data_IF_415702476286
#
_entry.id   IF_415702476286
#
_cell.length_a   1.000
_cell.length_b   1.000
_cell.length_c   1.000
_cell.angle_alpha   90.00
_cell.angle_beta   90.00
_cell.angle_gamma   90.00
#
_symmetry.space_group_name_H-M   'P 1'
#
loop_
_entity.id
_entity.type
_entity.pdbx_description
1 polymer ?
#
# COMPACT_ATOMS: atom_id res chain seq x y z
N UNK A 1 28.96 -5.72 -3.95
CA UNK A 1 30.40 -6.01 -4.72
C UNK A 1 30.36 -7.78 -5.99
N UNK A 2 30.64 -6.71 -7.30
CA UNK A 2 30.61 -7.82 -8.07
C UNK A 2 32.10 -8.27 -7.86
N UNK A 3 32.20 -9.92 -7.99
CA UNK A 3 33.45 -10.36 -8.07
C UNK A 3 34.07 -10.22 -9.26
N UNK A 4 35.06 -9.78 -9.32
CA UNK A 4 36.14 -9.39 -10.62
C UNK A 4 35.78 -10.96 -11.46
N UNK A 5 34.84 -11.07 -12.76
CA UNK A 5 34.73 -11.45 -13.66
C UNK A 5 35.86 -12.11 -14.19
N UNK A 6 36.38 -13.43 -14.57
CA UNK A 6 37.31 -13.89 -15.07
C UNK A 6 37.39 -13.55 -16.93
N UNK A 7 38.19 -13.06 -17.04
CA UNK A 7 38.79 -12.56 -18.49
C UNK A 7 38.40 -13.19 -19.25
N UNK A 8 38.80 -14.46 -19.03
CA UNK A 8 38.38 -15.71 -19.76
C UNK A 8 37.16 -15.99 -19.80
N UNK A 9 36.48 -15.63 -19.33
CA UNK A 9 34.49 -16.28 -19.18
C UNK A 9 33.67 -14.83 -19.95
N UNK A 10 34.46 -13.86 -19.18
CA UNK A 10 33.98 -12.62 -20.20
C UNK A 10 34.26 -12.94 -22.21
N UNK A 11 35.37 -13.10 -22.35
CA UNK A 11 35.60 -13.50 -23.80
C UNK A 11 34.34 -14.48 -24.36
N UNK A 12 34.83 -15.51 -23.51
CA UNK A 12 33.43 -16.51 -24.12
C UNK A 12 32.26 -16.33 -24.24
N UNK A 13 31.93 -15.79 -23.24
CA UNK A 13 30.90 -15.58 -23.28
C UNK A 13 30.00 -14.25 -24.11
N UNK A 14 31.64 -13.04 -24.58
CA UNK A 14 31.09 -11.85 -25.53
C UNK A 14 30.96 -12.92 -26.66
N UNK A 15 31.53 -13.97 -26.97
CA UNK A 15 31.81 -14.32 -28.38
C UNK A 15 33.11 -13.98 -28.88
N UNK A 16 34.07 -13.69 -28.42
CA UNK A 16 34.98 -13.11 -28.86
C UNK A 16 36.30 -13.84 -28.63
N UNK A 17 35.93 -15.27 -27.91
CA UNK A 17 37.06 -16.02 -27.77
C UNK A 17 37.03 -16.83 -29.38
N UNK A 18 38.84 -17.50 -29.63
CA UNK A 18 38.80 -18.51 -30.88
C UNK A 18 38.44 -19.64 -30.15
N UNK A 19 37.56 -20.47 -31.88
CA UNK A 19 36.75 -21.49 -31.97
C UNK A 19 37.47 -22.56 -30.54
N UNK A 20 39.04 -22.61 -30.92
CA UNK A 20 39.40 -23.65 -29.89
C UNK A 20 39.85 -23.75 -28.76
N UNK A 21 39.26 -22.11 -28.27
CA UNK A 21 39.00 -21.86 -26.97
C UNK A 21 37.88 -22.52 -26.31
N UNK A 22 36.87 -21.85 -26.97
CA UNK A 22 35.29 -22.53 -27.02
C UNK A 22 35.20 -23.45 -26.87
N UNK A 23 35.61 -24.94 -27.31
CA UNK A 23 35.62 -25.80 -27.91
C UNK A 23 35.86 -26.94 -26.69
N UNK A 24 37.09 -26.40 -26.27
CA UNK A 24 37.94 -26.34 -24.60
C UNK A 24 37.27 -26.01 -23.49
N UNK A 25 36.80 -25.09 -23.40
CA UNK A 25 35.84 -24.99 -22.41
C UNK A 25 34.52 -25.80 -22.37
N UNK A 26 34.13 -25.56 -24.02
CA UNK A 26 32.36 -26.73 -23.96
C UNK A 26 33.30 -28.24 -23.36
N UNK A 27 34.61 -28.63 -23.38
CA UNK A 27 35.11 -30.17 -23.48
C UNK A 27 35.07 -30.07 -21.70
N UNK A 28 35.15 -28.76 -20.81
CA UNK A 28 35.28 -28.91 -19.78
C UNK A 28 37.04 -29.04 -19.06
N UNK A 29 37.59 -28.88 -20.25
CA UNK A 29 39.19 -28.88 -20.21
C UNK A 29 39.88 -27.55 -19.78
N UNK A 30 39.15 -26.55 -19.81
CA UNK A 30 39.50 -25.02 -19.02
C UNK A 30 39.67 -25.49 -16.83
N UNK A 31 40.76 -24.95 -16.49
CA UNK A 31 40.30 -24.82 -15.05
C UNK A 31 40.03 -23.44 -14.60
N UNK A 32 38.13 -23.49 -14.77
CA UNK A 32 37.17 -22.42 -13.98
C UNK A 32 36.85 -23.09 -12.11
N UNK A 33 36.58 -21.95 -12.43
CA UNK A 33 35.78 -22.40 -10.96
C UNK A 33 34.47 -23.13 -11.31
N UNK A 34 33.79 -24.08 -10.56
CA UNK A 34 32.31 -24.71 -10.84
C UNK A 34 30.95 -23.87 -11.30
N UNK A 35 31.51 -22.48 -10.59
CA UNK A 35 29.93 -21.65 -10.85
C UNK A 35 30.10 -20.98 -12.43
N UNK A 36 31.50 -20.82 -13.09
CA UNK A 36 31.96 -20.16 -14.12
C UNK A 36 31.61 -21.05 -15.41
N UNK A 37 32.60 -22.26 -14.75
CA UNK A 37 32.03 -23.62 -15.86
C UNK A 37 30.51 -23.83 -16.49
N UNK A 38 29.77 -23.79 -15.23
CA UNK A 38 28.00 -23.78 -15.26
C UNK A 38 27.52 -22.72 -16.34
N UNK A 39 28.18 -21.74 -16.53
CA UNK A 39 27.61 -20.34 -16.96
C UNK A 39 28.02 -20.39 -18.49
N UNK A 40 29.45 -20.43 -18.38
CA UNK A 40 30.06 -21.62 -20.12
C UNK A 40 29.46 -22.04 -20.53
N UNK A 41 29.41 -23.05 -20.19
CA UNK A 41 28.56 -24.26 -20.66
C UNK A 41 27.14 -23.96 -20.87
N UNK A 42 26.45 -23.30 -20.35
CA UNK A 42 25.21 -23.36 -20.61
C UNK A 42 24.81 -22.14 -21.41
N UNK A 43 25.61 -21.25 -21.59
CA UNK A 43 26.26 -20.02 -22.56
C UNK A 43 26.29 -20.47 -24.04
N UNK A 44 27.33 -21.72 -24.16
CA UNK A 44 28.00 -22.15 -25.55
C UNK A 44 26.95 -23.58 -25.91
N UNK A 45 26.07 -24.13 -25.38
CA UNK A 45 25.06 -24.93 -25.34
C UNK A 45 23.84 -24.16 -26.40
N UNK A 46 23.84 -22.68 -26.28
CA UNK A 46 23.38 -21.97 -27.29
C UNK A 46 24.06 -21.69 -28.90
N UNK A 47 25.03 -22.10 -28.91
CA UNK A 47 25.84 -21.90 -29.80
C UNK A 47 25.27 -22.20 -31.27
N UNK A 48 25.76 -21.21 -32.65
CA UNK A 48 25.27 -21.67 -33.77
C UNK A 48 26.26 -22.53 -34.52
N UNK A 49 27.44 -22.91 -33.66
CA UNK A 49 28.26 -24.32 -33.83
C UNK A 49 27.82 -25.35 -33.42
N UNK A 50 27.46 -26.14 -33.74
CA UNK A 50 27.01 -27.06 -33.79
C UNK A 50 28.10 -28.07 -32.63
N UNK A 51 29.24 -28.68 -32.91
CA UNK A 51 29.95 -28.91 -32.18
C UNK A 51 30.57 -28.71 -30.67
N UNK A 52 30.40 -26.87 -30.70
CA UNK A 52 30.46 -26.62 -29.45
C UNK A 52 29.59 -26.97 -28.49
N UNK A 53 28.19 -26.48 -29.10
CA UNK A 53 27.08 -27.00 -28.35
C UNK A 53 26.76 -28.34 -28.41
N UNK A 54 27.45 -29.39 -28.66
CA UNK A 54 27.00 -30.91 -28.78
C UNK A 54 27.98 -31.33 -27.48
N UNK A 55 29.17 -30.52 -27.30
CA UNK A 55 30.59 -30.75 -26.63
C UNK A 55 30.12 -30.08 -24.87
N UNK A 56 29.35 -28.94 -25.13
CA UNK A 56 28.76 -28.24 -23.82
C UNK A 56 27.57 -28.77 -23.04
N UNK A 57 27.09 -29.22 -24.07
CA UNK A 57 25.48 -30.31 -23.49
C UNK A 57 25.92 -31.37 -23.06
N UNK A 58 27.09 -32.26 -23.89
CA UNK A 58 27.81 -33.32 -22.87
C UNK A 58 28.09 -33.12 -21.53
N UNK A 59 29.00 -32.28 -21.65
CA UNK A 59 29.73 -32.21 -20.16
C UNK A 59 28.74 -31.47 -19.46
N UNK A 60 27.83 -30.88 -19.47
CA UNK A 60 26.61 -30.79 -18.35
C UNK A 60 25.76 -31.41 -18.19
N UNK A 61 25.49 -32.82 -18.95
CA UNK A 61 25.21 -33.92 -18.39
C UNK A 61 25.90 -35.09 -17.35
N UNK A 62 27.41 -34.43 -17.41
CA UNK A 62 28.48 -35.51 -16.97
C UNK A 62 28.82 -34.75 -15.60
N UNK A 63 28.07 -33.46 -15.22
CA UNK A 63 27.82 -32.84 -13.68
C UNK A 63 27.35 -33.40 -12.83
N UNK A 64 27.75 -33.60 -11.85
CA UNK A 64 27.53 -34.57 -10.54
C UNK A 64 26.07 -33.34 -9.63
N UNK A 65 25.16 -34.28 -9.54
CA UNK A 65 24.13 -33.79 -9.17
C UNK A 65 24.18 -32.87 -7.59
N UNK A 66 25.39 -33.07 -6.93
CA UNK A 66 25.65 -32.43 -5.76
C UNK A 66 26.16 -30.43 -6.31
N UNK A 67 26.84 -30.87 -7.40
CA UNK A 67 27.47 -29.55 -7.69
C UNK A 67 26.52 -28.63 -8.57
N UNK A 68 25.45 -29.20 -8.94
CA UNK A 68 24.23 -28.75 -9.55
C UNK A 68 23.19 -28.27 -8.35
N UNK A 69 23.33 -29.12 -7.14
CA UNK A 69 22.63 -28.41 -6.34
C UNK A 69 23.13 -27.29 -5.72
N UNK A 70 24.46 -27.40 -5.28
CA UNK A 70 25.16 -26.46 -4.56
C UNK A 70 25.08 -24.87 -5.63
N UNK A 71 25.20 -25.30 -7.09
CA UNK A 71 25.05 -24.45 -7.90
C UNK A 71 23.21 -23.51 -8.08
N UNK A 72 22.39 -24.44 -7.77
CA UNK A 72 21.01 -24.05 -7.68
C UNK A 72 20.68 -23.28 -6.33
N UNK A 73 21.58 -23.44 -5.60
CA UNK A 73 21.25 -22.78 -4.34
C UNK A 73 21.79 -21.65 -3.81
N UNK A 74 22.97 -21.55 -4.40
CA UNK A 74 23.51 -20.14 -4.39
C UNK A 74 23.26 -19.33 -5.34
N UNK A 75 23.33 -17.85 -4.26
CA UNK A 75 22.86 -17.07 -4.43
C UNK A 75 23.07 -15.88 -5.30
N UNK A 76 24.55 -16.29 -5.75
CA UNK A 76 25.43 -15.04 -6.96
C UNK A 76 24.96 -16.32 -8.54
N UNK A 77 24.43 -17.33 -8.26
CA UNK A 77 24.59 -17.64 -9.40
C UNK A 77 23.91 -17.44 -10.19
N UNK A 78 24.57 -17.62 -11.70
CA UNK A 78 23.79 -16.77 -12.79
C UNK A 78 22.45 -17.13 -13.57
N UNK A 79 21.58 -16.22 -13.46
CA UNK A 79 20.34 -16.57 -13.81
C UNK A 79 20.12 -17.40 -15.23
N UNK A 80 20.86 -17.21 -16.39
CA UNK A 80 21.03 -18.16 -17.08
C UNK A 80 21.14 -19.78 -16.49
N UNK A 81 22.02 -20.16 -16.03
CA UNK A 81 21.95 -21.51 -15.39
C UNK A 81 20.91 -21.84 -14.08
N UNK A 82 20.57 -21.00 -13.65
CA UNK A 82 19.08 -21.52 -12.80
C UNK A 82 18.22 -21.43 -13.92
N UNK A 83 17.94 -21.17 -15.04
CA UNK A 83 16.85 -21.33 -15.95
C UNK A 83 17.26 -22.54 -16.74
N UNK A 84 18.26 -23.17 -16.86
CA UNK A 84 18.79 -23.96 -17.47
C UNK A 84 18.67 -25.54 -16.54
N UNK A 85 18.81 -25.26 -15.58
CA UNK A 85 18.50 -26.37 -14.33
C UNK A 85 16.85 -26.84 -14.33
N UNK A 86 16.28 -25.21 -14.13
CA UNK A 86 14.48 -25.74 -14.38
C UNK A 86 14.27 -26.14 -15.28
N UNK A 87 14.92 -26.14 -16.31
CA UNK A 87 13.95 -26.75 -17.53
C UNK A 87 14.79 -28.30 -17.85
N UNK A 88 16.00 -28.61 -17.49
CA UNK A 88 16.77 -30.10 -17.67
C UNK A 88 15.67 -31.31 -16.83
N UNK A 89 16.13 -31.97 -16.72
CA UNK A 89 15.82 -33.52 -16.11
C UNK A 89 16.36 -33.48 -14.69
N UNK A 90 16.51 -32.44 -14.42
CA UNK A 90 17.19 -32.59 -12.53
C UNK A 90 16.33 -33.31 -11.54
N UNK A 91 17.01 -33.58 -10.90
CA UNK A 91 16.43 -34.06 -9.69
C UNK A 91 15.36 -33.10 -8.53
N UNK A 92 14.35 -33.90 -8.17
CA UNK A 92 13.08 -32.94 -7.55
C UNK A 92 14.13 -31.86 -6.61
N UNK A 93 15.12 -32.08 -5.67
CA UNK A 93 15.98 -31.59 -4.70
C UNK A 93 16.69 -30.20 -5.64
N UNK A 94 16.92 -29.92 -6.81
CA UNK A 94 17.44 -29.33 -7.46
C UNK A 94 16.55 -28.16 -8.31
N UNK A 95 14.76 -29.23 -8.14
CA UNK A 95 14.03 -27.76 -8.78
C UNK A 95 13.87 -27.58 -7.76
N UNK A 96 13.13 -27.64 -6.38
CA UNK A 96 12.87 -27.43 -5.29
C UNK A 96 13.66 -26.03 -5.16
N UNK A 97 15.65 -26.29 -5.13
CA UNK A 97 16.43 -25.34 -4.91
C UNK A 97 16.43 -23.96 -6.00
N UNK A 98 16.16 -23.99 -7.12
CA UNK A 98 15.72 -23.38 -8.04
C UNK A 98 14.55 -22.60 -7.72
N UNK A 99 13.69 -23.25 -7.36
CA UNK A 99 12.39 -22.23 -6.99
C UNK A 99 12.39 -21.45 -6.16
N UNK A 100 13.29 -21.60 -5.25
CA UNK A 100 13.55 -21.14 -4.04
C UNK A 100 14.63 -19.74 -4.19
N UNK A 101 15.01 -20.04 -5.27
CA UNK A 101 16.52 -18.87 -5.70
C UNK A 101 15.84 -17.69 -5.95
N UNK A 102 16.29 -16.36 -5.21
CA UNK A 102 15.24 -15.38 -5.36
C UNK A 102 16.16 -14.77 -7.09
N UNK A 103 17.09 -15.57 -7.43
CA UNK A 103 17.89 -14.69 -8.89
C UNK A 103 16.91 -15.60 -9.67
N UNK A 104 16.20 -16.62 -9.75
CA UNK A 104 15.55 -17.50 -10.85
C UNK A 104 14.80 -16.81 -11.54
N UNK A 105 14.89 -16.19 -13.18
CA UNK A 105 13.87 -15.72 -13.87
C UNK A 105 12.49 -16.53 -13.45
N UNK A 106 11.51 -15.24 -14.21
CA UNK A 106 10.33 -15.48 -13.49
C UNK A 106 10.00 -16.24 -15.01
N UNK A 107 9.81 -16.29 -16.26
CA UNK A 107 10.01 -17.19 -17.12
C UNK A 107 10.61 -18.38 -16.94
N UNK A 108 11.33 -18.79 -16.62
CA UNK A 108 11.77 -20.33 -15.61
C UNK A 108 10.96 -20.32 -14.74
N UNK A 109 9.98 -20.13 -13.99
CA UNK A 109 9.35 -20.73 -13.23
C UNK A 109 7.94 -20.73 -13.68
N UNK A 110 7.56 -20.15 -14.84
CA UNK A 110 6.58 -20.58 -16.03
C UNK A 110 6.45 -21.38 -16.53
N UNK A 111 7.97 -21.76 -17.12
CA UNK A 111 8.38 -23.49 -18.07
C UNK A 111 7.81 -24.01 -16.89
N UNK A 112 8.78 -23.88 -15.62
CA UNK A 112 8.61 -25.11 -14.62
C UNK A 112 6.91 -25.26 -13.90
N UNK A 113 6.37 -24.49 -13.90
CA UNK A 113 4.88 -24.40 -13.48
C UNK A 113 4.14 -25.24 -14.72
N UNK A 114 4.26 -24.61 -15.78
CA UNK A 114 3.77 -25.27 -17.06
C UNK A 114 4.20 -26.96 -17.10
N UNK A 115 5.30 -27.40 -16.86
CA UNK A 115 5.63 -28.67 -17.56
C UNK A 115 5.86 -29.66 -16.01
N UNK A 116 6.01 -29.70 -15.27
CA UNK A 116 5.99 -30.31 -14.41
C UNK A 116 5.12 -31.16 -13.90
N UNK A 117 5.44 -32.18 -13.32
CA UNK A 117 4.65 -33.31 -13.03
C UNK A 117 4.34 -33.81 -11.48
N UNK A 118 5.09 -33.40 -10.67
CA UNK A 118 4.86 -32.93 -9.50
C UNK A 118 4.27 -32.12 -8.71
N UNK A 119 3.13 -32.28 -8.44
CA UNK A 119 1.83 -31.39 -7.69
C UNK A 119 2.56 -30.53 -6.22
N UNK A 120 4.11 -31.05 -5.83
CA UNK A 120 3.88 -30.42 -4.52
C UNK A 120 5.04 -29.55 -5.25
N UNK A 121 5.99 -29.00 -5.66
CA UNK A 121 6.58 -28.55 -7.24
C UNK A 121 5.81 -26.71 -7.41
N UNK A 122 4.63 -27.08 -7.59
CA UNK A 122 3.41 -26.23 -7.63
C UNK A 122 3.05 -25.49 -6.50
N UNK A 123 3.06 -26.27 -5.56
CA UNK A 123 2.98 -25.88 -4.66
C UNK A 123 3.52 -24.86 -3.82
N UNK A 124 4.80 -25.75 -4.16
CA UNK A 124 6.12 -24.51 -3.54
C UNK A 124 6.43 -23.29 -3.90
N UNK A 125 6.02 -23.52 -5.66
CA UNK A 125 5.96 -22.25 -6.29
C UNK A 125 4.55 -20.90 -5.70
N UNK A 126 3.53 -21.69 -5.19
CA UNK A 126 2.44 -20.68 -4.69
C UNK A 126 2.63 -20.12 -3.16
N UNK A 127 3.63 -20.25 -2.92
CA UNK A 127 4.20 -20.17 -1.50
C UNK A 127 4.75 -18.86 -1.69
N UNK A 128 5.58 -18.25 -2.87
CA UNK A 128 6.18 -16.72 -2.80
C UNK A 128 4.96 -16.28 -3.96
N UNK A 129 3.73 -15.57 -2.98
CA UNK A 129 2.72 -14.64 -3.42
C UNK A 129 3.50 -13.26 -3.96
N UNK A 130 4.57 -12.53 -3.64
CA UNK A 130 5.57 -11.82 -4.47
C UNK A 130 5.64 -11.87 -6.04
N UNK A 131 6.23 -13.15 -6.24
CA UNK A 131 6.81 -13.52 -7.90
C UNK A 131 5.47 -13.68 -8.31
N UNK A 132 4.18 -14.49 -7.89
CA UNK A 132 2.89 -14.53 -8.43
C UNK A 132 2.32 -13.55 -8.89
N UNK A 133 2.44 -12.21 -7.77
CA UNK A 133 2.30 -10.98 -8.19
C UNK A 133 2.84 -10.30 -9.21
N UNK A 134 4.02 -10.58 -9.69
CA UNK A 134 4.79 -9.73 -10.02
C UNK A 134 4.64 -10.35 -11.29
N UNK A 135 4.86 -11.65 -11.84
CA UNK A 135 4.32 -12.63 -12.96
C UNK A 135 3.13 -13.02 -13.26
N UNK A 136 2.13 -12.69 -13.76
CA UNK A 136 0.42 -13.40 -13.53
C UNK A 136 0.42 -14.57 -14.36
N UNK A 137 1.23 -14.47 -15.13
CA UNK A 137 1.87 -15.72 -16.05
C UNK A 137 2.19 -17.07 -15.75
N UNK A 138 2.74 -16.98 -14.48
CA UNK A 138 2.67 -18.01 -13.10
C UNK A 138 1.58 -18.84 -13.15
N UNK A 139 0.67 -18.09 -12.13
CA UNK A 139 -0.68 -18.27 -11.61
C UNK A 139 -1.45 -19.27 -12.72
N UNK A 140 -0.90 -18.63 -14.25
CA UNK A 140 -1.51 -19.14 -15.43
C UNK A 140 -1.21 -20.76 -15.83
N UNK A 141 0.25 -20.73 -15.61
CA UNK A 141 0.77 -21.60 -15.74
C UNK A 141 0.02 -23.18 -14.98
N UNK A 142 0.61 -22.30 -13.62
CA UNK A 142 -0.13 -23.22 -12.50
C UNK A 142 -1.56 -23.59 -12.56
N UNK A 143 -3.03 -23.17 -13.02
CA UNK A 143 -3.96 -23.59 -13.41
C UNK A 143 -4.22 -24.01 -14.81
N UNK A 144 -3.03 -24.32 -15.47
CA UNK A 144 -3.64 -25.00 -17.07
C UNK A 144 -2.71 -26.41 -16.86
N UNK A 145 -1.55 -26.84 -15.57
CA UNK A 145 -1.29 -28.08 -15.31
C UNK A 145 -1.98 -28.95 -14.52
N UNK A 146 -2.44 -30.00 -15.76
CA UNK A 146 -2.87 -31.22 -15.18
C UNK A 146 -2.66 -31.71 -13.92
N UNK A 147 -1.27 -31.94 -13.24
CA UNK A 147 -0.67 -32.14 -12.13
C UNK A 147 -0.73 -31.23 -10.99
N UNK A 148 -1.76 -29.97 -11.36
CA UNK A 148 -1.72 -29.35 -9.62
C UNK A 148 -2.37 -29.68 -8.59
N UNK A 149 -2.10 -29.90 -7.48
CA UNK A 149 -2.84 -29.98 -6.46
C UNK A 149 -4.03 -29.16 -6.09
N UNK A 150 -5.18 -29.59 -5.16
CA UNK A 150 -6.15 -28.76 -4.34
C UNK A 150 -5.72 -27.19 -4.27
N UNK A 151 -4.35 -27.62 -3.41
CA UNK A 151 -3.91 -27.07 -2.29
C UNK A 151 -3.03 -25.28 -3.35
N UNK A 152 -2.21 -25.92 -4.32
CA UNK A 152 -1.84 -24.98 -5.63
C UNK A 152 -2.85 -24.38 -6.09
N UNK A 153 -4.61 -24.93 -7.04
CA UNK A 153 -4.56 -24.29 -7.39
C UNK A 153 -5.71 -23.32 -6.54
N UNK A 154 -6.27 -23.61 -5.20
CA UNK A 154 -6.91 -22.51 -4.32
C UNK A 154 -5.96 -21.38 -4.14
N UNK A 155 -4.59 -21.73 -3.84
CA UNK A 155 -3.82 -20.30 -3.48
C UNK A 155 -3.68 -19.65 -4.72
N UNK A 156 -3.56 -20.00 -5.71
CA UNK A 156 -3.52 -19.47 -6.86
C UNK A 156 -4.11 -18.90 -7.53
N UNK A 157 -5.49 -19.16 -7.29
CA UNK A 157 -7.23 -18.91 -7.48
C UNK A 157 -7.23 -17.56 -6.38
N UNK A 158 -6.91 -17.55 -5.19
CA UNK A 158 -6.77 -16.62 -4.55
C UNK A 158 -6.37 -15.42 -5.28
N UNK A 159 -5.02 -15.79 -5.42
CA UNK A 159 -3.90 -14.24 -5.51
C UNK A 159 -4.73 -13.80 -6.55
N UNK A 160 -5.39 -14.22 -7.92
CA UNK A 160 -5.80 -14.11 -8.66
C UNK A 160 -7.18 -13.36 -8.98
N UNK A 161 -7.93 -13.44 -7.54
CA UNK A 161 -9.22 -13.17 -7.40
C UNK A 161 -8.33 -11.72 -6.78
N UNK A 162 -7.73 -11.78 -5.54
CA UNK A 162 -7.45 -10.62 -4.46
C UNK A 162 -6.69 -9.58 -5.30
N UNK A 163 -5.68 -10.06 -6.34
CA UNK A 163 -4.85 -8.88 -6.39
C UNK A 163 -5.08 -8.53 -8.17
N UNK A 164 -5.84 -9.46 -8.92
CA UNK A 164 -6.23 -9.06 -10.63
C UNK A 164 -7.05 -8.90 -11.08
N UNK A 165 -8.22 -9.46 -10.48
CA UNK A 165 -9.67 -9.12 -10.60
C UNK A 165 -10.32 -7.90 -9.90
N UNK A 166 -9.75 -7.46 -8.40
CA UNK A 166 -9.91 -6.47 -8.15
C UNK A 166 -9.66 -5.09 -8.94
N UNK A 167 -8.09 -5.10 -9.47
CA UNK A 167 -7.59 -4.42 -10.31
C UNK A 167 -8.43 -4.15 -11.23
N UNK A 168 -8.62 -5.12 -12.24
CA UNK A 168 -9.47 -4.72 -13.49
C UNK A 168 -10.39 -4.22 -13.47
N UNK A 169 -11.30 -4.68 -11.79
CA UNK A 169 -12.40 -3.72 -11.80
C UNK A 169 -12.17 -2.33 -11.49
N UNK A 170 -11.50 -2.10 -10.62
CA UNK A 170 -10.94 -0.64 -10.04
C UNK A 170 -10.48 0.21 -11.56
N UNK A 171 -9.83 -0.56 -12.40
CA UNK A 171 -9.17 -0.29 -13.74
C UNK A 171 -10.33 0.64 -14.42
N UNK A 172 -11.52 -0.58 -14.80
CA UNK A 172 -12.63 -0.24 -15.38
C UNK A 172 -13.54 0.86 -14.87
N UNK A 173 -13.85 0.53 -13.79
CA UNK A 173 -14.29 2.13 -12.92
C UNK A 173 -13.61 2.96 -13.05
N UNK A 174 -12.84 3.28 -13.15
CA UNK A 174 -11.34 4.37 -13.89
C UNK A 174 -11.55 4.87 -15.36
N UNK A 175 -11.62 4.38 -15.98
CA UNK A 175 -11.77 4.26 -17.37
C UNK A 175 -13.28 4.70 -17.34
N UNK A 176 -14.37 4.40 -16.84
CA UNK A 176 -15.63 5.03 -16.92
C UNK A 176 -15.67 6.39 -16.07
N UNK A 177 -15.12 6.51 -15.31
CA UNK A 177 -14.96 7.99 -14.76
C UNK A 177 -14.59 8.75 -15.69
N UNK A 178 -13.11 9.03 -15.51
CA UNK A 178 -12.26 9.61 -17.39
C UNK A 178 -13.49 9.65 -18.39
N UNK A 179 -14.01 8.77 -18.73
CA UNK A 179 -15.18 9.16 -20.02
C UNK A 179 -16.26 9.99 -19.78
N UNK A 180 -16.48 10.24 -18.38
CA UNK A 180 -17.09 10.87 -18.26
C UNK A 180 -17.17 12.35 -17.39
N UNK A 181 -15.75 12.94 -17.63
CA UNK A 181 -14.82 13.81 -17.60
C UNK A 181 -14.43 13.78 -15.59
N UNK A 182 -15.04 12.89 -14.96
CA UNK A 182 -14.48 12.80 -13.57
C UNK A 182 -13.54 12.25 -13.43
N UNK A 183 -12.10 13.08 -13.91
CA UNK A 183 -10.62 12.36 -13.34
C UNK A 183 -10.19 12.20 -11.85
N UNK A 184 -10.50 13.26 -10.94
CA UNK A 184 -10.45 12.86 -9.59
C UNK A 184 -10.34 11.75 -8.78
N UNK A 185 -11.89 11.53 -8.96
CA UNK A 185 -12.74 10.15 -8.96
C UNK A 185 -11.59 8.91 -9.84
N UNK A 186 -11.54 9.31 -10.83
CA UNK A 186 -10.78 7.94 -11.27
C UNK A 186 -9.42 7.84 -10.85
N UNK A 187 -8.62 9.11 -10.68
CA UNK A 187 -7.25 8.51 -9.81
C UNK A 187 -7.12 8.25 -8.54
N UNK A 188 -8.67 8.49 -7.91
CA UNK A 188 -8.94 7.85 -6.66
C UNK A 188 -8.82 6.23 -6.53
N UNK A 189 -9.88 5.21 -7.72
CA UNK A 189 -10.49 4.29 -8.11
C UNK A 189 -8.71 3.31 -8.09
N UNK A 190 -7.66 4.30 -8.70
CA UNK A 190 -6.60 3.40 -9.30
C UNK A 190 -5.33 2.89 -8.22
N UNK A 191 -5.61 4.35 -7.43
CA UNK A 191 -4.98 4.25 -6.41
C UNK A 191 -5.21 3.65 -5.11
N UNK A 192 -6.63 3.79 -4.67
CA UNK A 192 -7.11 2.97 -3.58
C UNK A 192 -7.13 1.67 -3.74
N UNK A 193 -7.13 0.51 -2.17
CA UNK A 193 -7.47 -0.63 -2.17
C UNK A 193 -8.49 -0.71 -1.72
N UNK A 194 -9.76 -1.11 -2.61
CA UNK A 194 -10.80 -1.18 -2.82
C UNK A 194 -11.99 -2.13 -2.00
N UNK A 195 -11.05 -2.82 -1.09
CA UNK A 195 -11.23 -3.57 0.01
C UNK A 195 -12.36 -2.84 1.05
N UNK A 196 -13.32 -3.48 1.18
CA UNK A 196 -14.50 -2.97 2.30
C UNK A 196 -14.12 -4.40 3.54
N UNK A 197 -14.38 -4.09 5.03
CA UNK A 197 -14.42 -4.96 5.49
C UNK A 197 -15.45 -5.97 5.61
N UNK A 198 -16.56 -5.98 4.67
CA UNK A 198 -17.51 -6.85 4.05
C UNK A 198 -17.39 -7.56 2.84
N UNK A 199 -16.15 -7.21 1.91
CA UNK A 199 -15.96 -7.85 0.76
C UNK A 199 -15.29 -6.77 -0.12
N UNK A 200 -15.88 -7.03 -1.26
CA UNK A 200 -15.42 -5.95 -3.06
C UNK A 200 -16.29 -4.93 -2.84
N UNK A 201 -15.80 -3.56 -2.82
CA UNK A 201 -17.29 -2.06 -3.25
C UNK A 201 -18.19 -2.59 -4.29
N UNK A 202 -18.82 -2.25 -4.07
CA UNK A 202 -20.18 -2.91 -5.36
C UNK A 202 -20.00 -1.52 -6.41
N UNK A 203 -20.24 -1.88 -7.65
CA UNK A 203 -20.28 -0.67 -8.78
C UNK A 203 -21.02 0.46 -8.55
N UNK A 204 -22.39 0.06 -7.78
CA UNK A 204 -23.02 1.15 -7.16
C UNK A 204 -22.82 2.31 -6.09
N UNK A 205 -21.70 1.44 -5.51
CA UNK A 205 -20.99 2.04 -4.02
C UNK A 205 -19.67 2.77 -4.82
N UNK A 206 -18.90 2.11 -5.22
CA UNK A 206 -17.97 2.82 -6.58
C UNK A 206 -18.62 4.70 -6.78
N UNK A 207 -19.75 4.47 -7.44
CA UNK A 207 -20.52 5.91 -8.15
C UNK A 207 -21.27 6.30 -7.34
N UNK A 208 -21.22 5.88 -5.85
CA UNK A 208 -21.74 7.22 -4.49
C UNK A 208 -20.81 7.46 -4.55
N UNK A 209 -19.48 7.02 -4.28
CA UNK A 209 -18.51 7.18 -3.62
C UNK A 209 -17.80 8.39 -4.36
N UNK A 210 -17.90 8.26 -5.91
CA UNK A 210 -16.93 8.68 -6.76
C UNK A 210 -17.92 10.54 -7.31
N UNK A 211 -19.06 10.19 -6.50
CA UNK A 211 -19.72 11.81 -7.03
C UNK A 211 -18.78 12.46 -5.51
N UNK A 212 -18.57 11.96 -4.55
CA UNK A 212 -17.98 13.06 -3.60
C UNK A 212 -16.12 13.16 -4.12
N UNK A 213 -15.42 12.89 -4.47
CA UNK A 213 -14.49 13.53 -4.85
C UNK A 213 -14.49 14.90 -5.79
N UNK A 214 -13.62 15.40 -5.07
CA UNK A 214 -13.03 16.89 -5.91
C UNK A 214 -11.90 17.21 -6.20
N UNK A 215 -11.18 16.70 -5.48
CA UNK A 215 -9.36 16.93 -5.49
C UNK A 215 -8.19 15.92 -6.26
N UNK A 216 -7.97 16.86 -6.93
CA UNK A 216 -6.95 15.64 -7.97
C UNK A 216 -5.43 15.36 -6.82
N UNK A 217 -4.91 14.49 -7.46
CA UNK A 217 -3.48 14.12 -6.84
C UNK A 217 -2.48 14.92 -6.80
N UNK A 218 -2.58 15.91 -7.80
CA UNK A 218 -1.92 17.16 -7.88
C UNK A 218 -1.91 17.91 -7.23
N UNK A 219 -2.93 17.78 -6.42
CA UNK A 219 -3.26 19.24 -5.47
C UNK A 219 -3.09 18.76 -4.05
N UNK A 220 -2.60 17.75 -3.70
CA UNK A 220 -2.53 17.27 -2.24
C UNK A 220 -0.86 17.31 -1.70
N UNK A 221 -0.73 17.62 -0.53
CA UNK A 221 0.22 18.17 0.11
C UNK A 221 0.53 17.32 0.83
N UNK A 222 1.51 16.24 0.74
CA UNK A 222 1.34 15.12 2.13
C UNK A 222 2.99 15.50 3.08
N UNK A 223 3.27 16.47 3.03
CA UNK A 223 4.49 17.07 3.87
C UNK A 223 3.80 16.85 5.61
N UNK A 224 2.51 16.93 5.76
CA UNK A 224 1.91 16.33 6.89
C UNK A 224 2.30 15.16 7.61
N UNK A 225 2.00 14.17 7.02
CA UNK A 225 2.18 12.76 6.97
C UNK A 225 4.01 12.26 7.53
N UNK A 226 3.47 11.97 9.23
CA UNK A 226 4.42 11.04 9.70
C UNK A 226 5.22 9.98 9.33
N UNK A 227 5.85 9.78 8.59
CA UNK A 227 6.18 8.38 8.17
C UNK A 227 6.56 7.20 9.09
N UNK A 228 6.13 7.74 10.27
CA UNK A 228 7.03 6.98 11.21
C UNK A 228 5.38 6.27 12.25
N UNK A 229 4.43 6.70 11.90
CA UNK A 229 3.47 6.90 12.72
C UNK A 229 2.36 5.93 11.59
N UNK A 230 2.72 6.04 10.41
CA UNK A 230 1.64 5.66 9.36
C UNK A 230 1.21 4.21 9.64
N UNK A 231 1.98 2.91 9.80
CA UNK A 231 1.73 1.69 9.87
C UNK A 231 0.77 1.16 11.23
N UNK A 232 1.50 1.93 12.36
CA UNK A 232 0.70 1.88 13.90
C UNK A 232 -0.60 2.58 13.98
N UNK A 233 -0.73 3.88 12.91
CA UNK A 233 -2.75 4.24 12.87
C UNK A 233 -3.43 3.58 11.82
N UNK A 234 -3.05 2.31 11.31
CA UNK A 234 -3.79 1.40 9.94
C UNK A 234 -4.47 0.47 10.68
N UNK A 235 -3.87 0.18 12.17
CA UNK A 235 -4.03 -1.25 12.65
C UNK A 235 -5.69 -0.31 13.37
N UNK A 236 -6.88 -1.04 13.13
CA UNK A 236 -8.47 -0.93 13.31
C UNK A 236 -8.98 -2.27 14.76
N UNK A 237 -9.03 -2.15 15.37
CA UNK A 237 -10.49 -3.26 16.09
C UNK A 237 -11.85 -2.80 15.29
N UNK A 238 -12.36 -4.29 14.63
CA UNK A 238 -13.06 -4.05 13.98
C UNK A 238 -14.35 -3.30 14.83
N UNK A 239 -14.34 -4.22 16.02
CA UNK A 239 -15.65 -4.36 16.85
C UNK A 239 -15.88 -2.60 17.17
N UNK A 240 -14.65 -1.90 18.08
CA UNK A 240 -14.77 -0.78 18.04
C UNK A 240 -14.75 0.11 17.11
N UNK A 241 -14.83 -0.46 16.03
CA UNK A 241 -15.29 0.81 14.54
C UNK A 241 -16.79 0.41 14.56
N UNK A 242 -17.43 -0.34 14.01
CA UNK A 242 -18.77 -0.64 14.08
C UNK A 242 -19.76 0.42 15.48
N UNK A 243 -19.30 0.01 16.37
CA UNK A 243 -19.48 0.82 17.46
C UNK A 243 -19.80 2.44 17.37
N UNK A 244 -18.33 2.85 16.67
CA UNK A 244 -18.26 3.94 16.23
C UNK A 244 -19.01 4.43 15.22
N UNK A 245 -19.47 3.81 14.19
CA UNK A 245 -20.20 4.42 12.95
C UNK A 245 -21.41 4.22 13.41
N UNK A 246 -22.36 3.50 14.23
CA UNK A 246 -23.70 3.29 14.73
C UNK A 246 -23.56 4.90 15.52
N UNK A 247 -22.66 5.13 16.58
CA UNK A 247 -22.31 6.80 16.81
C UNK A 247 -22.50 7.48 16.03
N UNK A 248 -21.91 7.71 14.88
CA UNK A 248 -21.76 8.54 14.25
C UNK A 248 -23.08 8.86 13.33
N UNK A 249 -23.70 7.56 13.10
CA UNK A 249 -25.67 7.56 12.57
C UNK A 249 -25.97 8.24 13.48
N UNK A 250 -26.52 7.85 14.70
CA UNK A 250 -27.45 8.40 15.53
C UNK A 250 -26.97 9.91 16.28
N UNK A 251 -25.69 10.07 16.49
CA UNK A 251 -25.56 12.12 16.52
C UNK A 251 -26.14 12.69 15.03
N UNK A 252 -25.96 12.07 13.97
CA UNK A 252 -25.81 13.07 12.90
C UNK A 252 -27.62 13.15 13.01
N UNK A 253 -28.37 11.89 12.93
CA UNK A 253 -30.13 11.65 12.99
C UNK A 253 -30.69 12.86 14.17
N UNK A 254 -29.82 12.98 15.63
CA UNK A 254 -29.88 13.46 16.23
C UNK A 254 -30.05 15.23 16.03
N UNK A 255 -28.64 15.88 15.06
CA UNK A 255 -28.30 16.81 14.76
C UNK A 255 -29.58 17.45 13.35
N UNK A 256 -30.09 16.34 12.86
CA UNK A 256 -30.96 16.90 11.58
C UNK A 256 -32.78 16.64 12.00
N UNK A 257 -33.27 16.90 13.34
CA UNK A 257 -33.86 16.45 14.00
C UNK A 257 -34.50 14.89 13.24
N UNK A 258 -34.05 14.20 13.63
CA UNK A 258 -34.70 12.83 13.08
C UNK A 258 -34.98 12.31 11.85
N UNK A 259 -34.38 12.61 10.81
CA UNK A 259 -34.66 12.84 9.07
C UNK A 259 -32.91 12.61 8.33
N UNK A 260 -32.19 11.74 8.64
CA UNK A 260 -31.57 11.89 7.59
C UNK A 260 -31.89 11.01 6.13
N UNK A 261 -31.69 11.09 5.10
CA UNK A 261 -31.89 10.84 4.05
C UNK A 261 -31.41 9.45 4.00
N UNK A 262 -31.98 8.50 3.53
CA UNK A 262 -31.20 6.68 3.19
C UNK A 262 -30.01 7.06 2.24
N UNK A 263 -30.20 7.71 1.26
CA UNK A 263 -28.56 8.00 0.29
C UNK A 263 -27.04 8.90 1.45
N UNK A 264 -27.54 9.22 2.73
CA UNK A 264 -26.85 10.01 3.24
C UNK A 264 -26.44 8.57 4.35
N UNK A 265 -27.42 7.92 4.82
CA UNK A 265 -27.17 6.87 5.62
C UNK A 265 -26.06 5.96 4.94
N UNK A 266 -26.42 5.36 3.77
CA UNK A 266 -25.53 4.62 2.66
C UNK A 266 -24.13 5.06 2.58
N UNK A 267 -24.03 6.39 2.18
CA UNK A 267 -22.93 6.79 2.30
C UNK A 267 -21.95 6.55 3.47
N UNK A 268 -22.41 7.14 4.62
CA UNK A 268 -21.62 7.25 5.60
C UNK A 268 -21.20 5.63 6.02
N UNK A 269 -22.14 4.55 6.01
CA UNK A 269 -21.97 3.24 5.70
C UNK A 269 -20.99 3.08 5.02
N UNK A 270 -21.01 3.17 3.63
CA UNK A 270 -19.60 2.80 2.69
C UNK A 270 -18.75 3.27 2.77
N UNK A 271 -18.25 4.35 3.37
CA UNK A 271 -17.71 5.76 3.96
C UNK A 271 -16.44 4.65 4.99
N UNK A 272 -17.48 4.60 6.09
CA UNK A 272 -16.84 3.59 7.10
C UNK A 272 -16.58 2.24 6.97
N UNK A 273 -16.69 1.99 6.01
CA UNK A 273 -16.50 0.19 5.49
C UNK A 273 -15.34 0.19 5.25
N UNK A 274 -14.89 1.36 4.30
CA UNK A 274 -13.43 1.72 4.08
C UNK A 274 -12.65 1.16 4.80
N UNK A 275 -11.16 0.63 3.93
CA UNK A 275 -10.37 0.90 5.20
C UNK A 275 -9.34 1.97 5.12
N UNK A 276 -8.88 1.95 6.67
CA UNK A 276 -7.91 3.33 6.87
C UNK A 276 -7.21 4.20 5.63
N UNK A 277 -6.60 3.91 4.91
CA UNK A 277 -5.99 4.57 4.59
C UNK A 277 -6.59 5.05 3.29
N UNK A 278 -7.68 4.43 2.58
CA UNK A 278 -8.68 4.71 1.75
C UNK A 278 -9.89 6.22 2.10
N UNK A 279 -10.34 5.51 3.63
CA UNK A 279 -10.66 6.83 4.01
C UNK A 279 -9.86 8.33 4.35
N UNK A 280 -8.51 7.83 4.29
CA UNK A 280 -7.45 8.98 4.98
C UNK A 280 -7.48 9.75 3.53
N UNK A 281 -6.99 9.07 2.32
CA UNK A 281 -7.05 9.43 0.90
C UNK A 281 -9.06 10.27 0.71
N UNK A 282 -9.84 9.93 0.74
CA UNK A 282 -10.94 10.27 0.55
C UNK A 282 -11.38 11.75 1.26
N UNK A 283 -10.94 11.59 2.81
CA UNK A 283 -10.68 12.69 3.44
C UNK A 283 -9.97 14.16 2.65
N UNK A 284 -8.98 13.72 2.39
CA UNK A 284 -8.13 15.10 1.40
C UNK A 284 -8.68 14.87 0.39
N UNK A 285 -9.58 13.97 -0.32
CA UNK A 285 -9.93 14.49 -1.82
C UNK A 285 -11.08 14.70 -1.74
N UNK A 286 -12.27 14.18 -0.35
CA UNK A 286 -13.51 14.71 -0.53
C UNK A 286 -14.01 15.85 -0.79
N UNK A 287 -15.77 16.17 -1.26
CA UNK A 287 -16.09 17.23 -0.84
C UNK A 287 -16.65 17.75 0.65
N UNK A 288 -17.49 18.63 0.83
CA UNK A 288 -17.79 18.75 2.24
C UNK A 288 -18.42 17.47 2.75
N UNK A 289 -19.21 17.15 1.68
CA UNK A 289 -20.56 16.04 2.69
C UNK A 289 -19.56 14.95 3.17
N UNK A 290 -18.21 13.86 2.31
CA UNK A 290 -17.12 13.82 2.32
C UNK A 290 -16.70 14.19 4.18
N UNK A 291 -15.81 15.07 4.22
CA UNK A 291 -15.62 16.04 5.01
C UNK A 291 -16.16 16.07 6.53
N UNK A 292 -17.43 16.06 6.24
CA UNK A 292 -18.34 16.02 7.17
C UNK A 292 -19.03 15.09 8.48
N UNK A 293 -18.47 13.84 7.20
CA UNK A 293 -18.57 12.25 7.95
C UNK A 293 -17.15 12.00 8.03
N UNK A 294 -16.21 12.27 7.69
CA UNK A 294 -14.90 11.78 8.09
C UNK A 294 -14.22 12.56 9.12
N UNK A 295 -14.49 13.63 9.45
CA UNK A 295 -13.97 14.27 10.73
C UNK A 295 -14.23 13.81 12.18
N UNK A 296 -15.53 12.94 11.61
CA UNK A 296 -15.97 12.13 13.18
C UNK A 296 -15.21 10.73 13.53
N UNK A 297 -14.56 10.71 12.41
CA UNK A 297 -14.26 9.19 12.06
C UNK A 297 -13.12 8.67 13.59
N UNK A 298 -13.56 7.84 14.14
CA UNK A 298 -12.56 7.22 15.09
C UNK A 298 -11.23 6.95 15.27
N UNK A 299 -10.21 7.27 13.77
CA UNK A 299 -9.13 7.18 13.39
C UNK A 299 -8.65 8.19 13.38
N UNK A 300 -7.66 8.56 14.42
CA UNK A 300 -7.35 10.19 14.91
C UNK A 300 -6.94 10.65 13.31
N UNK A 301 -6.11 9.71 12.35
CA UNK A 301 -5.09 9.96 11.24
C UNK A 301 -6.00 9.85 10.28
N UNK A 302 -7.28 9.67 10.16
CA UNK A 302 -8.54 9.99 9.15
C UNK A 302 -9.16 11.53 9.71
N UNK A 303 -9.19 11.61 10.55
CA UNK A 303 -10.06 13.12 10.88
C UNK A 303 -8.93 13.87 10.73
N UNK A 304 -7.70 14.09 10.74
CA UNK A 304 -6.70 14.53 10.88
C UNK A 304 -6.45 15.18 9.18
N UNK A 305 -6.81 13.76 8.29
CA UNK A 305 -6.60 14.22 6.89
C UNK A 305 -7.53 14.98 6.41
N UNK A 306 -9.08 15.33 7.30
CA UNK A 306 -9.90 16.33 6.80
C UNK A 306 -9.69 17.79 6.90
N UNK A 307 -8.58 17.97 7.93
CA UNK A 307 -8.14 19.40 8.81
C UNK A 307 -6.93 20.12 7.36
N UNK A 308 -6.50 18.82 6.54
CA UNK A 308 -5.23 18.97 5.38
C UNK A 308 -6.01 18.97 4.24
N UNK A 309 -7.21 18.76 4.03
CA UNK A 309 -7.94 19.13 2.21
C UNK A 309 -7.93 20.58 1.90
N UNK A 310 -7.49 20.75 1.12
CA UNK A 310 -7.36 22.32 -0.04
C UNK A 310 -8.34 22.99 0.13
N UNK A 311 -9.14 21.92 -0.16
CA UNK A 311 -11.06 22.62 -0.02
C UNK A 311 -11.83 22.72 0.66
N UNK A 312 -11.19 22.97 2.46
CA UNK A 312 -11.95 23.21 3.61
C UNK A 312 -11.97 24.75 3.42
N UNK A 313 -13.30 25.08 4.22
CA UNK A 313 -13.64 26.30 4.23
C UNK A 313 -13.31 27.07 5.21
N UNK A 314 -13.11 28.35 5.99
CA UNK A 314 -13.23 28.90 7.15
C UNK A 314 -14.50 28.59 7.94
N UNK A 315 -15.87 28.68 7.30
CA UNK A 315 -16.62 27.99 7.41
C UNK A 315 -16.99 26.78 8.05
N UNK A 316 -16.02 26.24 7.39
CA UNK A 316 -16.43 24.56 7.85
C UNK A 316 -15.62 24.62 9.21
N UNK A 317 -13.93 25.24 9.00
CA UNK A 317 -13.02 25.06 10.52
C UNK A 317 -13.70 25.98 11.51
N UNK A 318 -14.35 26.98 11.05
CA UNK A 318 -15.46 27.61 12.52
C UNK A 318 -16.57 26.68 13.35
N UNK A 319 -17.47 25.51 12.30
CA UNK A 319 -18.03 24.50 12.91
C UNK A 319 -17.33 23.44 13.69
N UNK A 320 -16.23 22.95 13.20
CA UNK A 320 -15.37 21.89 13.45
C UNK A 320 -14.74 22.25 14.95
N UNK A 321 -14.06 23.61 14.97
CA UNK A 321 -13.92 23.64 16.17
C UNK A 321 -15.04 23.82 16.95
N UNK A 322 -16.27 24.08 17.03
CA UNK A 322 -17.24 23.67 18.16
C UNK A 322 -17.88 22.36 18.56
N UNK A 323 -17.74 21.52 17.76
CA UNK A 323 -17.90 19.82 17.86
C UNK A 323 -16.80 19.41 18.89
N UNK A 324 -17.87 18.80 19.48
CA UNK A 324 -17.35 17.99 21.10
C UNK A 324 -17.34 16.66 20.75
N UNK A 325 -17.97 16.17 19.45
CA UNK A 325 -17.01 14.61 19.19
C UNK A 325 -16.14 14.14 18.34
N UNK A 326 -15.73 15.66 18.20
CA UNK A 326 -14.52 15.77 17.11
C UNK A 326 -13.01 15.16 17.99
N UNK A 327 -12.02 14.47 17.48
CA UNK A 327 -11.05 14.11 18.49
C UNK A 327 -9.91 15.35 18.70
N UNK A 328 -9.61 15.39 19.97
CA UNK A 328 -8.59 16.00 20.35
C UNK A 328 -7.16 16.55 19.79
N UNK A 329 -6.50 15.93 18.87
CA UNK A 329 -5.83 15.67 18.08
C UNK A 329 -6.18 16.70 17.08
N UNK A 330 -7.66 17.03 16.08
CA UNK A 330 -7.70 17.33 15.33
C UNK A 330 -7.85 18.78 15.59
N UNK A 331 -8.11 19.46 17.02
CA UNK A 331 -8.29 20.86 17.89
C UNK A 331 -6.98 21.18 17.85
N UNK A 332 -6.13 20.65 18.22
CA UNK A 332 -4.88 20.45 18.36
C UNK A 332 -4.09 21.50 16.77
N UNK A 333 -3.75 20.16 15.83
CA UNK A 333 -3.61 20.64 14.88
C UNK A 333 -4.72 22.38 14.28
N UNK A 334 -5.74 22.73 14.38
CA UNK A 334 -6.39 23.87 13.95
C UNK A 334 -5.94 24.52 14.63
N UNK A 335 -5.43 24.97 16.04
CA UNK A 335 -4.89 25.88 16.87
C UNK A 335 -3.53 25.72 16.76
N UNK A 336 -2.57 25.33 15.76
CA UNK A 336 -1.46 25.22 15.13
C UNK A 336 -1.42 26.04 13.86
N UNK A 337 -2.27 26.04 12.86
CA UNK A 337 -2.56 26.20 11.43
C UNK A 337 -2.55 27.78 11.62
N UNK A 338 -1.76 28.00 10.52
CA UNK A 338 -1.15 29.32 10.62
C UNK A 338 -2.47 30.28 10.34
N UNK A 339 -2.92 29.61 9.15
CA UNK A 339 -4.65 30.27 8.73
C UNK A 339 -5.96 30.61 9.48
N UNK A 340 -5.95 29.11 10.29
CA UNK A 340 -6.76 29.57 11.06
C UNK A 340 -6.89 30.17 12.59
N UNK A 341 -5.29 30.20 12.66
CA UNK A 341 -4.72 30.63 14.17
C UNK A 341 -4.87 32.63 13.90
N UNK A 342 -5.13 33.17 12.49
CA UNK A 342 -5.66 34.00 12.18
C UNK A 342 -7.11 34.70 12.34
N UNK A 343 -7.98 33.43 12.32
CA UNK A 343 -9.69 33.60 12.37
C UNK A 343 -9.65 33.91 14.26
N UNK A 344 -10.24 35.07 14.47
CA UNK A 344 -11.00 35.27 15.92
C UNK A 344 -11.83 34.47 16.08
N UNK A 345 -12.83 34.05 15.59
CA UNK A 345 -13.96 33.55 15.76
C UNK A 345 -13.48 31.38 15.82
N UNK A 346 -12.63 30.92 14.82
CA UNK A 346 -11.78 29.58 15.68
C UNK A 346 -10.78 29.52 16.84
N UNK A 347 -9.83 30.63 17.07
CA UNK A 347 -9.57 30.79 18.18
C UNK A 347 -10.38 30.57 19.34
N UNK A 348 -11.69 31.23 19.55
CA UNK A 348 -12.75 31.62 20.52
C UNK A 348 -13.80 30.56 20.45
N UNK A 349 -13.88 29.59 19.42
CA UNK A 349 -14.62 28.36 19.50
C UNK A 349 -13.73 27.25 19.96
N UNK A 350 -12.66 27.15 19.90
CA UNK A 350 -11.31 26.21 20.37
C UNK A 350 -11.28 26.74 21.83
N UNK A 351 -11.15 27.70 22.32
CA UNK A 351 -11.38 28.29 23.51
C UNK A 351 -12.69 27.32 24.40
N UNK A 352 -13.87 27.79 24.03
CA UNK A 352 -14.45 27.41 24.61
C UNK A 352 -15.23 26.19 24.30
N UNK A 353 -14.30 24.90 23.78
CA UNK A 353 -14.46 23.44 23.67
C UNK A 353 -13.74 22.74 24.78
N UNK A 354 -14.39 21.91 25.47
CA UNK A 354 -14.33 20.90 26.09
C UNK A 354 -13.40 20.15 25.94
N UNK A 355 -13.51 19.55 24.71
CA UNK A 355 -12.81 18.72 24.07
C UNK A 355 -10.96 19.19 23.51
N UNK A 356 -10.78 20.78 23.59
CA UNK A 356 -9.42 21.12 22.99
C UNK A 356 -9.01 20.75 24.23
N UNK A 357 -7.36 19.87 24.07
CA UNK A 357 -6.67 19.95 25.24
C UNK A 357 -6.01 21.56 25.72
N UNK A 358 -5.57 21.36 27.30
CA UNK A 358 -5.42 21.84 28.27
C UNK A 358 -4.29 23.19 27.74
N UNK A 359 -2.98 22.43 27.47
CA UNK A 359 -1.93 23.24 26.88
C UNK A 359 -2.17 23.94 25.29
N UNK A 360 -2.94 23.67 25.08
CA UNK A 360 -3.11 24.40 23.61
C UNK A 360 -4.15 25.50 23.90
N UNK A 361 -5.26 25.49 24.65
CA UNK A 361 -6.26 26.38 25.24
C UNK A 361 -5.40 27.69 25.62
N UNK A 362 -4.22 27.28 26.79
CA UNK A 362 -3.78 27.92 27.07
C UNK A 362 -2.60 28.98 26.90
N UNK A 363 -2.04 27.94 25.33
CA UNK A 363 -1.09 29.06 24.70
C UNK A 363 -1.99 30.27 23.47
N UNK A 364 -3.38 29.80 23.45
CA UNK A 364 -4.15 30.74 22.85
C UNK A 364 -4.84 32.05 23.34
N UNK A 365 -5.33 31.57 24.73
CA UNK A 365 -6.08 32.17 25.72
C UNK A 365 -5.48 33.62 25.41
N UNK A 366 -4.05 34.13 25.38
CA UNK A 366 -3.52 35.21 25.50
C UNK A 366 -4.41 36.16 24.11
N UNK A 367 -4.57 35.48 23.03
CA UNK A 367 -4.90 36.08 21.56
C UNK A 367 -6.65 36.22 22.15
N UNK A 368 -7.06 36.16 23.12
CA UNK A 368 -8.57 36.07 23.15
C UNK A 368 -8.98 37.57 24.02
N UNK A 369 -9.97 38.33 23.28
CA UNK A 369 -10.25 39.71 23.73
C UNK A 369 -10.54 39.64 25.46
N UNK A 370 -10.42 40.44 26.47
CA UNK A 370 -11.02 40.85 27.74
C UNK A 370 -12.30 40.53 27.98
N UNK A 371 -13.34 41.11 27.40
CA UNK A 371 -14.50 40.25 27.29
C UNK A 371 -14.75 38.90 27.64
N UNK A 372 -14.37 38.47 26.49
CA UNK A 372 -14.49 36.72 26.33
C UNK A 372 -13.45 36.36 27.56
N UNK A 373 -12.91 36.51 27.64
CA UNK A 373 -11.69 35.98 29.12
C UNK A 373 -12.67 35.85 30.32
N UNK A 374 -13.16 37.00 30.50
CA UNK A 374 -14.49 37.07 31.15
C UNK A 374 -15.41 35.98 31.64
N UNK A 375 -16.26 35.85 29.94
CA UNK A 375 -16.76 34.88 29.83
C UNK A 375 -16.50 33.50 29.98
N UNK A 376 -14.85 33.32 29.42
CA UNK A 376 -14.31 32.10 29.65
C UNK A 376 -14.31 31.58 31.09
N UNK A 377 -14.11 32.49 31.83
CA UNK A 377 -13.58 32.45 33.63
C UNK A 377 -15.05 31.78 34.08
N UNK A 378 -16.19 32.11 33.63
CA UNK A 378 -17.24 31.95 33.97
C UNK A 378 -17.79 30.81 33.28
N UNK A 379 -17.35 29.96 32.54
CA UNK A 379 -18.07 29.46 31.70
C UNK A 379 -17.67 27.90 32.35
N UNK A 380 -19.19 26.91 33.12
CA UNK A 380 -18.85 25.76 33.80
C UNK A 380 -18.21 24.58 32.63
N UNK A 381 -18.29 24.74 31.37
CA UNK A 381 -18.08 23.37 30.70
C UNK A 381 -16.76 23.14 30.25
N UNK A 382 -15.79 24.06 30.60
CA UNK A 382 -13.97 23.94 30.40
C UNK A 382 -13.47 23.72 31.54
N UNK A 383 -12.13 23.41 31.51
CA UNK A 383 -11.66 22.87 32.42
C UNK A 383 -11.18 23.99 33.93
N UNK A 384 -10.77 24.27 35.26
CA UNK A 384 -10.51 24.67 36.11
C UNK A 384 -9.81 25.02 35.78
N UNK A 385 -8.37 24.68 35.20
CA UNK A 385 -7.43 25.47 34.97
C UNK A 385 -7.58 25.80 33.49
N UNK A 386 -8.05 26.50 32.63
CA UNK A 386 -8.82 27.01 31.76
C UNK A 386 -8.85 28.53 32.80
N UNK A 387 -10.45 28.33 33.61
CA UNK A 387 -10.75 29.05 33.48
C UNK A 387 -10.03 30.29 34.52
N UNK A 388 -9.43 29.62 35.40
CA UNK A 388 -8.11 30.28 36.57
C UNK A 388 -7.46 31.06 35.80
N UNK A 389 -6.88 30.51 34.81
CA UNK A 389 -6.18 31.14 33.61
C UNK A 389 -6.65 32.38 33.12
N UNK A 390 -8.28 32.30 32.26
CA UNK A 390 -8.53 33.09 31.90
C UNK A 390 -9.06 34.46 33.02
N UNK A 391 -9.43 34.04 33.65
CA UNK A 391 -9.43 35.39 35.28
C UNK A 391 -8.17 35.77 35.34
N UNK A 392 -7.25 34.97 35.43
CA UNK A 392 -6.17 35.89 35.86
C UNK A 392 -5.59 36.95 34.61
N UNK A 393 -6.24 35.87 33.33
CA UNK A 393 -5.39 37.23 32.14
C UNK A 393 -6.47 38.41 31.77
N UNK A 394 -7.43 38.41 32.40
CA UNK A 394 -8.32 39.15 32.27
C UNK A 394 -8.57 40.43 33.28
N UNK A 395 -7.95 40.32 34.47
CA UNK A 395 -7.60 40.73 35.50
C UNK A 395 -6.67 41.50 35.04
N UNK A 396 -5.18 41.17 34.75
CA UNK A 396 -3.88 41.65 34.58
C UNK A 396 -4.02 42.55 33.69
N UNK A 397 -5.22 42.89 32.45
CA UNK A 397 -5.28 43.21 31.56
C UNK A 397 -6.26 44.46 31.62
N UNK A 398 -7.20 44.45 32.66
CA UNK A 398 -8.27 45.65 33.35
C UNK A 398 -7.24 46.24 34.44
N UNK A 399 -5.94 46.17 35.01
CA UNK A 399 -5.47 46.63 35.99
C UNK A 399 -5.50 46.36 36.86
N UNK A 400 -6.26 45.41 37.32
CA UNK A 400 -7.02 45.21 38.56
C UNK A 400 -5.84 43.69 39.32
#
# INVERSE_FOLDING_TARGET
MTTPTNPAVEAILSGKAPQQAMLAAASGLLPLPQADLLEVLVALRASENQEIANAAAATLNEQESRDLLDAAKATDTSPAVLAYLGESDATREIREAVILNASTPDDAIVQMAACVSDGSLLELITLNQQRLVRSPTIIDAILKNSARTADAERRAREIQTEFFEKERGARQIAGELRARGNTAAAEFFETADLTTAEGELSLEDAWLIAKHIEVADADLDDSWLPSERYDEAIIEDTVSHAVAVQKIIEHETLETGGQLDAERISLIRQLMLMNVRDRMKLARKGDREARSILIRDPNKMVAAAVINNPRITDQEAENIATMRTVADEVLRLMATNRNWARSYTIIHNLARNPRTPIPTVINILPRIRTKDLQHLGQNRNISEAIRRQAIRLSQARSGE
#
